data_IF_860444066830
#
_entry.id   IF_860444066830
#
_cell.length_a   1.000
_cell.length_b   1.000
_cell.length_c   1.000
_cell.angle_alpha   90.00
_cell.angle_beta   90.00
_cell.angle_gamma   90.00
#
_symmetry.space_group_name_H-M   'P 1'
#
loop_
_entity.id
_entity.type
_entity.pdbx_description
1 polymer ?
#
# COMPACT_ATOMS: atom_id res chain seq x y z
N UNK A 1 -11.10 5.62 -10.39
CA UNK A 1 -10.45 4.51 -9.98
C UNK A 1 -10.10 3.71 -10.76
N UNK A 2 -9.52 2.64 -10.26
CA UNK A 2 -9.18 0.83 -10.70
C UNK A 2 -8.12 0.20 -9.49
N UNK A 3 -8.40 -0.86 -9.43
CA UNK A 3 -7.92 -1.72 -8.69
C UNK A 3 -6.39 -2.27 -9.62
N UNK A 4 -5.11 -1.96 -8.43
CA UNK A 4 -3.87 -2.97 -9.45
C UNK A 4 -3.73 -4.04 -7.71
N UNK A 5 -3.44 -5.12 -8.54
CA UNK A 5 -3.40 -6.32 -7.78
C UNK A 5 -2.22 -6.27 -6.73
N UNK A 6 -1.76 -6.56 -5.59
CA UNK A 6 -0.88 -6.89 -5.08
C UNK A 6 -1.08 -8.34 -4.16
N UNK A 7 -0.26 -9.40 -4.43
CA UNK A 7 0.33 -10.81 -4.10
C UNK A 7 1.32 -10.46 -2.78
N UNK A 8 1.26 -11.16 -1.74
CA UNK A 8 2.42 -11.39 -0.67
C UNK A 8 2.44 -12.23 -0.11
N UNK A 9 3.13 -12.71 0.82
CA UNK A 9 3.37 -13.95 1.77
C UNK A 9 4.69 -13.59 2.72
N UNK A 10 4.28 -14.51 4.27
CA UNK A 10 5.13 -14.32 5.30
C UNK A 10 5.84 -15.29 5.08
N UNK A 11 7.03 -15.21 5.98
CA UNK A 11 8.04 -16.00 6.78
C UNK A 11 8.29 -15.77 7.94
N UNK A 12 8.40 -17.36 8.52
CA UNK A 12 9.02 -17.40 10.12
C UNK A 12 10.24 -17.38 10.07
N UNK A 13 11.23 -16.46 10.51
CA UNK A 13 12.74 -16.56 10.71
C UNK A 13 12.48 -16.89 11.89
N UNK A 14 14.29 -16.76 12.26
CA UNK A 14 14.90 -16.51 13.96
C UNK A 14 14.77 -15.01 14.27
N UNK A 15 13.95 -14.98 15.35
CA UNK A 15 14.22 -13.83 16.16
C UNK A 15 15.12 -12.93 15.90
N UNK A 16 14.94 -11.72 15.43
CA UNK A 16 16.44 -10.86 14.87
C UNK A 16 16.92 -10.88 14.30
N UNK A 17 16.84 -11.60 13.54
CA UNK A 17 17.20 -12.06 12.14
C UNK A 17 17.16 -11.31 10.93
N UNK A 18 16.14 -10.45 10.96
CA UNK A 18 16.53 -9.06 10.48
C UNK A 18 15.55 -8.06 11.44
N UNK A 19 16.27 -7.01 11.38
CA UNK A 19 16.26 -6.15 12.42
C UNK A 19 15.36 -4.83 11.69
N UNK A 20 15.01 -4.09 10.10
CA UNK A 20 15.05 -3.53 9.94
C UNK A 20 14.23 -3.57 8.77
N UNK A 21 13.42 -2.98 7.89
CA UNK A 21 12.85 -2.95 6.36
C UNK A 21 13.88 -2.72 5.28
N UNK A 22 14.07 -4.05 4.50
CA UNK A 22 15.36 -3.88 3.10
C UNK A 22 13.66 -3.58 1.91
N UNK A 23 14.38 -2.93 1.26
CA UNK A 23 13.96 -2.56 0.16
C UNK A 23 14.84 -2.93 -1.21
N UNK A 24 14.40 -3.52 -1.87
CA UNK A 24 15.15 -3.64 -3.30
C UNK A 24 14.52 -4.50 -4.68
N UNK A 25 15.58 -4.75 -5.58
CA UNK A 25 14.53 -5.26 -6.59
C UNK A 25 13.75 -6.30 -6.58
N UNK A 26 12.53 -5.62 -6.91
CA UNK A 26 11.04 -6.96 -7.22
C UNK A 26 10.70 -6.87 -5.92
N UNK A 27 11.13 -6.76 -4.83
CA UNK A 27 10.08 -6.89 -3.90
C UNK A 27 10.70 -6.13 -2.34
N UNK A 28 10.28 -6.35 -0.89
CA UNK A 28 10.83 -5.65 0.31
C UNK A 28 10.28 -6.43 1.34
N UNK A 29 10.95 -6.88 2.28
CA UNK A 29 11.23 -7.43 3.55
C UNK A 29 10.93 -6.56 4.60
N UNK A 30 9.75 -6.81 5.14
CA UNK A 30 9.38 -6.12 7.08
C UNK A 30 9.11 -6.91 8.15
N UNK A 31 9.92 -7.22 9.10
CA UNK A 31 10.39 -7.55 9.95
C UNK A 31 9.05 -7.44 11.13
N UNK A 32 8.60 -8.29 11.53
CA UNK A 32 7.98 -8.03 12.85
C UNK A 32 9.22 -8.63 14.12
N UNK A 33 8.70 -7.95 15.14
CA UNK A 33 9.42 -8.35 16.67
C UNK A 33 9.15 -10.09 17.12
N UNK A 34 7.95 -10.87 16.87
CA UNK A 34 8.05 -11.99 16.89
C UNK A 34 9.03 -13.19 15.78
N UNK A 35 9.43 -12.80 14.70
CA UNK A 35 10.72 -13.01 13.81
C UNK A 35 9.26 -13.04 12.24
N UNK A 36 7.99 -13.38 12.94
CA UNK A 36 7.15 -12.97 11.00
C UNK A 36 8.44 -11.80 10.22
N UNK A 37 8.01 -12.52 9.35
CA UNK A 37 8.73 -11.79 7.98
C UNK A 37 7.46 -11.06 6.69
N UNK A 38 7.05 -10.19 6.60
CA UNK A 38 6.28 -9.77 5.31
C UNK A 38 7.16 -9.26 4.45
N UNK A 39 6.90 -10.59 3.00
CA UNK A 39 7.61 -10.05 2.03
C UNK A 39 6.51 -9.52 0.96
N UNK A 40 6.47 -8.46 0.82
CA UNK A 40 5.78 -8.07 -0.48
C UNK A 40 6.37 -6.92 -1.35
N UNK A 41 5.71 -6.64 -2.16
CA UNK A 41 4.89 -7.14 -3.14
C UNK A 41 4.99 -7.17 -4.46
N UNK A 42 4.06 -8.04 -5.01
CA UNK A 42 3.96 -8.63 -6.99
C UNK A 42 3.04 -6.64 -6.65
N UNK A 43 3.13 -6.52 -8.13
CA UNK A 43 1.97 -5.29 -8.53
C UNK A 43 1.60 -5.74 -10.25
N UNK A 44 0.08 -6.00 -9.93
CA UNK A 44 -0.61 -6.47 -11.30
C UNK A 44 -1.20 -5.42 -11.81
N UNK A 45 -1.21 -4.57 -12.54
CA UNK A 45 -1.87 -3.07 -12.82
C UNK A 45 -3.21 -4.16 -14.07
N UNK A 46 -2.78 -4.50 -14.68
CA UNK A 46 -3.67 -5.16 -15.58
C UNK A 46 -4.39 -6.28 -15.06
N UNK A 47 -4.67 -7.22 -13.88
CA UNK A 47 -5.31 -8.11 -13.73
C UNK A 47 -6.65 -7.63 -13.34
N UNK A 48 -7.22 -6.15 -12.90
CA UNK A 48 -8.54 -6.04 -12.59
C UNK A 48 -9.00 -6.52 -11.40
N UNK A 49 -9.74 -7.01 -11.15
CA UNK A 49 -10.89 -7.65 -10.17
C UNK A 49 -10.42 -9.25 -9.93
N UNK A 50 -9.27 -9.99 -11.02
CA UNK A 50 -8.65 -11.02 -10.72
C UNK A 50 -9.01 -11.61 -9.46
N UNK A 51 -8.84 -12.68 -8.65
CA UNK A 51 -9.14 -12.90 -7.12
C UNK A 51 -7.41 -14.02 -7.35
N UNK A 52 -7.39 -14.43 -6.07
CA UNK A 52 -6.69 -15.26 -6.12
C UNK A 52 -4.79 -15.07 -6.09
N UNK A 53 -4.41 -16.13 -5.92
CA UNK A 53 -2.51 -15.69 -5.89
C UNK A 53 -2.49 -16.69 -7.43
N UNK A 54 -1.36 -16.04 -8.09
CA UNK A 54 -0.58 -16.30 -9.30
C UNK A 54 0.20 -17.40 -9.24
N UNK A 55 0.63 -18.45 -9.93
CA UNK A 55 2.09 -19.05 -9.81
C UNK A 55 3.52 -18.16 -10.05
N UNK A 56 2.73 -17.04 -10.85
CA UNK A 56 4.01 -16.27 -11.63
C UNK A 56 4.11 -14.87 -10.54
N UNK A 57 3.23 -14.57 -10.23
CA UNK A 57 3.40 -13.66 -8.33
C UNK A 57 4.09 -14.45 -7.27
N UNK A 58 3.69 -15.56 -7.16
CA UNK A 58 4.79 -16.40 -5.98
C UNK A 58 6.13 -16.83 -6.16
N UNK A 59 6.48 -16.89 -7.57
CA UNK A 59 7.58 -16.89 -8.37
C UNK A 59 8.44 -15.91 -8.32
N UNK A 60 7.78 -14.47 -8.71
CA UNK A 60 8.59 -13.66 -8.19
C UNK A 60 8.66 -12.92 -7.05
N UNK A 61 8.11 -13.20 -5.64
CA UNK A 61 8.70 -13.51 -4.77
C UNK A 61 9.33 -14.24 -3.95
N UNK A 62 9.45 -15.38 -4.85
CA UNK A 62 10.67 -16.06 -4.41
C UNK A 62 12.02 -15.88 -4.68
N UNK A 63 12.26 -15.24 -6.15
CA UNK A 63 13.14 -14.42 -6.22
C UNK A 63 13.59 -13.01 -5.71
N UNK A 64 13.15 -12.70 -5.29
CA UNK A 64 13.03 -11.30 -4.33
C UNK A 64 13.66 -11.84 -3.10
N UNK A 65 12.88 -12.68 -2.42
CA UNK A 65 13.83 -13.57 -0.97
C UNK A 65 14.86 -13.84 -1.44
N UNK A 66 15.45 -14.32 -2.72
CA UNK A 66 16.79 -15.04 -2.90
C UNK A 66 17.33 -14.03 -3.32
N UNK A 67 17.17 -12.66 -3.88
CA UNK A 67 17.81 -11.67 -4.14
C UNK A 67 18.38 -10.64 -2.65
N UNK A 68 17.20 -10.53 -1.77
CA UNK A 68 17.42 -9.91 -0.59
C UNK A 68 17.82 -10.71 0.58
N UNK A 69 18.01 -11.84 0.82
CA UNK A 69 18.24 -11.96 2.15
C UNK A 69 18.25 -14.28 1.11
N UNK A 70 19.29 -14.43 0.91
CA UNK A 70 19.24 -15.77 0.40
C UNK A 70 18.67 -17.01 1.88
N UNK A 71 19.39 -16.79 2.86
CA UNK A 71 18.93 -17.37 3.97
C UNK A 71 17.92 -17.60 3.99
N UNK A 72 16.86 -16.25 3.73
CA UNK A 72 15.19 -16.70 4.14
C UNK A 72 14.55 -17.80 3.16
N UNK A 73 15.21 -18.13 2.16
CA UNK A 73 14.46 -19.14 1.01
C UNK A 73 14.48 -20.22 1.62
N UNK A 74 15.22 -20.70 2.55
CA UNK A 74 14.83 -21.62 4.17
C UNK A 74 14.02 -21.70 4.75
N UNK A 75 13.71 -20.49 5.54
CA UNK A 75 12.24 -20.55 5.76
C UNK A 75 10.94 -20.70 6.04
N UNK A 76 10.32 -21.32 6.90
CA UNK A 76 8.93 -22.01 7.13
C UNK A 76 8.31 -20.75 6.34
N UNK A 77 6.98 -20.79 5.16
CA UNK A 77 6.20 -19.71 4.82
C UNK A 77 4.72 -20.15 5.51
N UNK A 78 4.43 -19.13 6.21
CA UNK A 78 3.28 -18.73 7.10
C UNK A 78 2.29 -18.75 6.29
N UNK A 79 2.02 -17.50 5.71
CA UNK A 79 0.92 -17.00 5.11
C UNK A 79 0.84 -16.79 3.54
N UNK A 80 0.14 -16.70 3.05
CA UNK A 80 0.06 -15.92 1.50
C UNK A 80 -1.18 -15.26 1.35
N UNK A 81 -1.07 -14.09 0.77
CA UNK A 81 -2.54 -13.30 0.72
C UNK A 81 -2.36 -12.37 -0.80
N UNK A 82 -3.41 -11.72 -0.84
CA UNK A 82 -3.49 -10.90 -1.75
C UNK A 82 -4.57 -9.63 -1.55
N UNK A 83 -4.62 -8.68 -1.99
CA UNK A 83 -5.62 -7.45 -1.88
C UNK A 83 -5.74 -6.40 -3.70
N UNK A 84 -6.39 -5.50 -3.55
CA UNK A 84 -6.68 -4.68 -4.27
C UNK A 84 -5.82 -3.04 -3.77
N UNK A 85 -5.07 -2.25 -4.30
CA UNK A 85 -4.84 -1.01 -4.16
C UNK A 85 -5.51 -0.72 -5.15
N UNK A 86 -6.52 0.67 -4.32
CA UNK A 86 -6.82 2.00 -5.16
C UNK A 86 -6.30 2.41 -5.78
N UNK A 87 -6.20 2.54 -7.15
CA UNK A 87 -5.82 3.56 -7.74
C UNK A 87 -6.13 4.44 -9.10
N UNK A 88 -5.85 5.84 -8.58
CA UNK A 88 -6.20 6.46 -9.69
C UNK A 88 -5.48 7.18 -10.73
N UNK A 89 -5.32 7.71 -11.82
CA UNK A 89 -4.13 8.01 -13.06
C UNK A 89 -2.64 8.21 -12.73
N UNK A 90 -2.87 9.52 -11.76
CA UNK A 90 -1.99 9.74 -11.55
C UNK A 90 -1.60 9.10 -9.96
N UNK A 91 -1.94 7.93 -9.32
CA UNK A 91 -1.59 7.14 -8.10
C UNK A 91 -1.73 8.55 -7.04
N UNK A 92 -1.81 9.53 -6.90
CA UNK A 92 -2.20 10.44 -5.63
C UNK A 92 -4.11 10.01 -5.60
N UNK A 93 -4.01 10.04 -4.01
CA UNK A 93 -5.35 10.09 -3.55
C UNK A 93 -6.00 10.87 -3.92
N UNK A 94 -7.29 11.31 -4.45
CA UNK A 94 -8.87 11.74 -4.12
C UNK A 94 -9.14 12.19 -2.80
N UNK A 95 -9.21 13.51 -2.37
CA UNK A 95 -9.21 13.99 -1.19
C UNK A 95 -10.27 15.46 -1.43
N UNK A 96 -11.30 15.20 -0.45
CA UNK A 96 -11.96 16.71 -0.37
C UNK A 96 -13.35 15.93 -0.92
N UNK A 97 -13.81 17.84 -1.07
CA UNK A 97 -15.61 17.53 -1.34
C UNK A 97 -15.82 16.46 -2.70
N UNK A 98 -16.60 15.88 -2.99
CA UNK A 98 -17.15 15.24 -4.22
C UNK A 98 -17.81 16.31 -5.39
N UNK A 99 -18.00 15.93 -6.46
CA UNK A 99 -19.26 16.55 -7.20
C UNK A 99 -20.74 16.64 -6.57
N UNK A 100 -20.78 16.15 -5.78
CA UNK A 100 -22.46 15.95 -4.94
C UNK A 100 -22.54 16.80 -3.53
N UNK A 101 -23.41 17.59 -2.89
CA UNK A 101 -23.32 18.44 -1.83
C UNK A 101 -23.22 16.76 -0.93
N UNK A 102 -22.43 17.57 0.11
CA UNK A 102 -22.80 16.45 1.09
C UNK A 102 -21.41 15.58 0.99
N UNK A 103 -21.39 15.25 -0.40
CA UNK A 103 -20.23 13.71 -0.69
C UNK A 103 -18.54 14.12 -0.34
N UNK A 104 -18.06 13.75 0.56
CA UNK A 104 -16.16 13.74 1.02
C UNK A 104 -16.34 12.58 0.25
N UNK A 105 -14.73 12.78 -0.06
CA UNK A 105 -13.57 11.68 -1.12
C UNK A 105 -12.24 12.01 0.31
N UNK A 106 -12.26 10.18 0.25
CA UNK A 106 -10.71 10.03 1.00
C UNK A 106 -10.44 8.63 0.80
N UNK A 107 -10.12 8.57 -0.41
CA UNK A 107 -9.52 7.57 -1.13
C UNK A 107 -8.64 7.51 -2.07
N UNK A 108 -8.14 6.14 -3.01
CA UNK A 108 -7.10 6.08 -3.60
C UNK A 108 -5.28 6.20 -3.69
N UNK A 109 -5.38 6.09 -2.40
CA UNK A 109 -3.52 6.11 -1.73
C UNK A 109 -3.32 5.00 -2.33
N UNK A 110 -3.31 4.18 -2.90
CA UNK A 110 -2.51 3.09 -4.05
C UNK A 110 -1.64 2.49 -2.88
N UNK A 111 -0.29 2.75 -3.25
CA UNK A 111 0.48 2.17 -2.04
C UNK A 111 0.96 2.78 -0.66
N UNK A 112 0.14 4.40 -0.16
CA UNK A 112 0.34 4.47 0.61
C UNK A 112 -0.58 4.83 1.70
N UNK A 113 -1.51 4.27 1.57
CA UNK A 113 -2.42 4.13 2.47
C UNK A 113 -2.54 4.44 3.84
N UNK A 114 -1.48 3.36 4.68
CA UNK A 114 -1.35 3.18 5.69
C UNK A 114 -0.08 4.51 6.00
N UNK A 115 0.74 5.17 5.63
CA UNK A 115 1.28 6.43 5.76
C UNK A 115 0.36 7.59 5.68
N UNK A 116 -0.56 7.25 4.46
CA UNK A 116 -0.94 9.04 4.32
C UNK A 116 -2.41 9.47 5.23
N UNK A 117 -2.51 7.88 6.26
CA UNK A 117 -3.64 7.82 6.91
C UNK A 117 -4.22 8.57 7.94
N UNK A 118 -3.38 9.08 8.46
CA UNK A 118 -3.53 9.92 9.86
C UNK A 118 -3.76 11.12 9.24
N UNK A 119 -2.60 11.77 8.46
CA UNK A 119 -3.02 12.91 7.69
C UNK A 119 -4.22 13.56 7.00
N UNK A 120 -4.98 12.42 6.45
CA UNK A 120 -5.76 12.29 5.23
C UNK A 120 -6.82 12.11 6.43
N UNK A 121 -7.34 11.95 7.57
CA UNK A 121 -8.18 12.07 8.75
C UNK A 121 -8.17 12.89 8.88
N UNK A 122 -6.91 13.63 9.65
CA UNK A 122 -6.98 15.04 10.18
C UNK A 122 -7.66 15.94 8.97
N UNK A 123 -6.52 16.37 8.16
CA UNK A 123 -7.44 17.02 6.88
C UNK A 123 -8.94 16.57 6.72
N UNK A 124 -9.47 15.60 6.37
CA UNK A 124 -10.57 15.19 6.04
C UNK A 124 -11.88 16.12 7.20
N UNK A 125 -11.60 15.28 8.44
CA UNK A 125 -12.42 15.84 9.41
C UNK A 125 -12.36 17.26 9.86
N UNK A 126 -11.31 18.28 9.53
CA UNK A 126 -11.02 19.10 9.70
C UNK A 126 -12.13 20.43 8.45
N UNK A 127 -11.94 19.53 7.37
CA UNK A 127 -12.55 20.35 6.33
C UNK A 127 -14.27 20.08 6.22
N UNK A 128 -14.29 18.62 6.93
CA UNK A 128 -16.30 18.53 6.83
C UNK A 128 -16.82 19.05 7.98
N UNK A 129 -15.89 19.72 9.30
CA UNK A 129 -16.28 20.12 10.56
C UNK A 129 -16.33 21.46 10.37
N UNK A 130 -15.76 22.10 9.05
CA UNK A 130 -15.45 23.49 9.05
C UNK A 130 -14.31 24.32 9.63
N UNK A 131 -13.49 23.57 10.50
CA UNK A 131 -12.32 23.84 11.47
C UNK A 131 -11.53 24.20 9.72
N UNK A 132 -10.80 25.93 10.47
CA UNK A 132 -9.99 26.13 9.16
C UNK A 132 -8.47 25.36 8.69
N UNK A 133 -8.38 25.34 8.24
CA UNK A 133 -7.02 25.02 7.97
C UNK A 133 -6.00 25.96 7.79
N UNK A 134 -4.47 25.37 7.83
CA UNK A 134 -2.94 26.04 7.32
C UNK A 134 -3.29 26.11 5.65
N UNK A 135 -2.66 27.39 5.11
CA UNK A 135 -2.61 27.47 3.75
C UNK A 135 -1.97 26.36 2.85
N UNK A 136 -0.87 26.04 4.12
CA UNK A 136 -0.06 24.92 3.18
C UNK A 136 -1.36 23.55 3.00
N UNK A 137 -1.82 22.92 4.31
CA UNK A 137 -2.92 21.99 4.21
C UNK A 137 -4.04 22.31 3.14
N UNK A 138 -4.31 23.39 3.07
CA UNK A 138 -5.74 23.94 2.14
C UNK A 138 -4.96 23.61 0.55
N UNK A 139 -3.87 23.84 0.78
CA UNK A 139 -3.07 23.91 -0.98
C UNK A 139 -2.94 22.49 -1.16
N UNK A 140 -2.52 21.68 -0.13
CA UNK A 140 -2.89 20.00 -0.39
C UNK A 140 -3.75 19.66 -0.94
N UNK A 141 -5.17 19.73 -0.04
CA UNK A 141 -6.19 19.24 -0.49
C UNK A 141 -6.53 19.56 -2.02
N UNK A 142 -6.59 20.82 -2.25
CA UNK A 142 -7.01 21.44 -3.74
C UNK A 142 -5.65 20.84 -4.92
N UNK A 143 -4.53 20.20 -4.58
CA UNK A 143 -3.81 19.67 -5.25
C UNK A 143 -4.45 17.78 -5.29
N UNK A 144 -5.14 17.41 -4.34
CA UNK A 144 -5.66 15.66 -4.44
C UNK A 144 -7.16 15.81 -4.37
N UNK A 145 -7.90 16.95 -5.16
CA UNK A 145 -9.05 17.38 -5.38
C UNK A 145 -9.43 16.88 -6.60
N UNK A 146 -11.03 16.06 -6.84
CA UNK A 146 -11.07 14.67 -7.72
C UNK A 146 -10.78 15.52 -8.87
N UNK A 147 -11.34 16.73 -9.06
CA UNK A 147 -11.32 17.66 -10.46
C UNK A 147 -10.21 17.81 -10.92
N UNK A 148 -9.02 17.31 -10.73
CA UNK A 148 -7.44 17.50 -11.38
C UNK A 148 -7.52 16.32 -12.62
N UNK A 149 -8.93 15.40 -12.63
CA UNK A 149 -9.13 14.48 -14.02
C UNK A 149 -10.13 15.33 -14.82
#
# INVERSE_FOLDING_TARGET
MFPVKGQMLSLQGPREALKRVIFGPGTYMVPREDGLIVVGAISERDAGFAEGLTPDGQKQLQRGITALLPVATSWPPMERWWGFRPCTPDEGPLLGPGPLPGLWLACGHHRNGVLLAAMTAELTASSVLGVPLSPENDALLNSFHWSRF
#
